data_IF_899221663333
#
_entry.id   IF_899221663333
#
_cell.length_a   1.000
_cell.length_b   1.000
_cell.length_c   1.000
_cell.angle_alpha   90.00
_cell.angle_beta   90.00
_cell.angle_gamma   90.00
#
_symmetry.space_group_name_H-M   'P 1'
#
loop_
_entity.id
_entity.type
_entity.pdbx_description
1 polymer ?
#
# COMPACT_ATOMS: atom_id res chain seq x y z
N UNK A 1 11.92 30.94 -14.83
CA UNK A 1 13.33 30.01 -14.88
C UNK A 1 12.90 28.81 -15.30
N UNK A 2 12.41 28.96 -16.27
CA UNK A 2 11.86 27.46 -16.81
C UNK A 2 12.69 25.81 -16.72
N UNK A 3 12.61 25.32 -15.64
CA UNK A 3 12.94 23.92 -15.90
C UNK A 3 12.07 22.94 -17.09
N UNK A 4 12.70 23.30 -17.94
CA UNK A 4 11.84 22.10 -18.88
C UNK A 4 12.49 20.57 -18.37
N UNK A 5 11.60 20.23 -18.18
CA UNK A 5 11.77 18.96 -17.80
C UNK A 5 11.87 18.22 -19.31
N UNK A 6 13.40 17.74 -19.14
CA UNK A 6 13.94 17.25 -20.29
C UNK A 6 13.38 15.70 -20.13
N UNK A 7 12.27 14.96 -21.26
CA UNK A 7 11.52 13.97 -21.07
C UNK A 7 12.96 13.03 -20.72
N UNK A 8 13.00 11.93 -19.95
CA UNK A 8 14.03 10.93 -20.33
C UNK A 8 13.48 10.06 -21.20
N UNK A 9 14.87 9.46 -21.81
CA UNK A 9 14.75 8.51 -22.76
C UNK A 9 14.25 6.76 -22.53
N UNK A 10 12.67 7.35 -22.01
CA UNK A 10 11.88 6.26 -21.63
C UNK A 10 11.90 5.29 -22.68
N UNK A 11 12.43 3.89 -22.79
CA UNK A 11 12.18 2.92 -23.67
C UNK A 11 11.28 2.80 -23.85
N UNK A 12 10.62 2.47 -25.44
CA UNK A 12 9.34 2.84 -25.80
C UNK A 12 8.36 1.54 -25.54
N UNK A 13 7.59 1.75 -24.78
CA UNK A 13 6.78 0.32 -24.79
C UNK A 13 5.16 0.43 -25.22
N UNK A 14 4.20 -1.04 -25.29
CA UNK A 14 2.85 -1.00 -25.60
C UNK A 14 1.91 -0.82 -24.46
N UNK A 15 0.81 -0.50 -24.67
CA UNK A 15 -0.57 -0.69 -23.92
C UNK A 15 -0.68 -1.97 -23.39
N UNK A 16 -0.08 -3.22 -24.03
CA UNK A 16 -0.02 -4.52 -23.42
C UNK A 16 1.07 -4.62 -22.66
N UNK A 17 2.01 -4.36 -22.82
CA UNK A 17 3.85 -4.35 -22.10
C UNK A 17 3.29 -3.52 -20.87
N UNK A 18 2.71 -2.57 -20.59
CA UNK A 18 2.38 -1.90 -19.62
C UNK A 18 1.09 -2.77 -18.85
N UNK A 19 0.33 -2.97 -19.24
CA UNK A 19 -0.68 -3.96 -18.35
C UNK A 19 -0.15 -5.16 -17.89
N UNK A 20 0.57 -5.65 -18.90
CA UNK A 20 1.28 -7.04 -18.32
C UNK A 20 2.68 -6.59 -17.14
N UNK A 21 2.92 -5.64 -17.19
CA UNK A 21 4.18 -5.24 -15.84
C UNK A 21 3.40 -5.01 -14.82
N UNK A 22 2.15 -4.39 -14.85
CA UNK A 22 1.31 -3.84 -13.47
C UNK A 22 0.90 -5.57 -13.37
N UNK A 23 0.00 -6.17 -14.15
CA UNK A 23 -0.49 -7.60 -13.76
C UNK A 23 0.76 -8.60 -12.97
N UNK A 24 2.03 -8.14 -13.49
CA UNK A 24 3.00 -9.56 -12.89
C UNK A 24 3.52 -8.68 -11.78
N UNK A 25 3.59 -7.14 -11.36
CA UNK A 25 3.83 -6.27 -10.50
C UNK A 25 2.66 -7.04 -9.14
N UNK A 26 1.36 -6.55 -9.81
CA UNK A 26 0.29 -7.21 -8.72
C UNK A 26 0.53 -8.76 -8.41
N UNK A 27 0.80 -9.91 -9.22
CA UNK A 27 0.67 -10.95 -9.12
C UNK A 27 2.25 -11.24 -7.82
N UNK A 28 3.62 -10.85 -7.79
CA UNK A 28 4.30 -11.24 -7.08
C UNK A 28 4.70 -10.45 -6.18
N UNK A 29 3.60 -8.94 -5.79
CA UNK A 29 3.51 -8.17 -4.44
C UNK A 29 3.65 -8.51 -3.24
N UNK A 30 3.93 -9.80 -2.83
CA UNK A 30 4.43 -10.39 -1.55
C UNK A 30 5.34 -9.24 -0.56
N UNK A 31 5.16 -9.21 0.41
CA UNK A 31 5.87 -7.98 1.26
C UNK A 31 5.91 -6.42 1.08
N UNK A 32 4.97 -6.28 -0.08
CA UNK A 32 5.02 -4.84 -0.40
C UNK A 32 4.69 -4.44 -2.04
N UNK A 33 4.23 -4.08 -2.55
CA UNK A 33 4.13 -4.02 -3.66
C UNK A 33 4.59 -2.65 -4.49
N UNK A 34 5.45 -1.36 -3.02
CA UNK A 34 6.04 -0.66 -4.14
C UNK A 34 7.36 -0.82 -4.24
N UNK A 35 8.09 -1.84 -3.41
CA UNK A 35 9.64 -2.29 -4.17
C UNK A 35 9.56 -2.98 -5.33
N UNK A 36 8.56 -3.83 -5.48
CA UNK A 36 7.96 -4.60 -6.68
C UNK A 36 8.11 -3.43 -8.05
N UNK A 37 7.07 -2.42 -7.37
CA UNK A 37 6.72 -1.43 -8.85
C UNK A 37 8.05 -0.50 -8.92
N UNK A 38 8.82 -0.52 -8.03
CA UNK A 38 9.83 0.28 -8.45
C UNK A 38 10.80 -0.85 -9.04
N UNK A 39 10.83 -1.55 -8.94
CA UNK A 39 12.14 -2.74 -9.29
C UNK A 39 11.63 -2.66 -10.83
N UNK A 40 10.16 -2.99 -11.08
CA UNK A 40 10.18 -3.22 -12.66
C UNK A 40 10.00 -1.76 -13.33
N UNK A 41 9.41 -0.90 -12.96
CA UNK A 41 9.34 0.27 -13.47
C UNK A 41 11.05 1.44 -13.71
N UNK A 42 11.36 1.46 -12.69
CA UNK A 42 13.14 2.30 -12.40
C UNK A 42 13.79 0.70 -13.32
N UNK A 43 14.02 -0.13 -12.52
CA UNK A 43 15.54 -0.80 -12.19
C UNK A 43 15.40 -1.77 -13.62
N UNK A 44 14.24 -2.63 -13.96
CA UNK A 44 14.58 -3.88 -15.18
C UNK A 44 14.19 -2.54 -16.49
N UNK A 45 13.06 -2.55 -16.41
CA UNK A 45 12.29 -1.75 -17.19
C UNK A 45 12.88 -0.39 -17.85
N UNK A 46 13.13 0.42 -17.12
CA UNK A 46 14.01 1.69 -17.24
C UNK A 46 13.09 2.66 -17.69
N UNK A 47 11.35 2.43 -17.78
CA UNK A 47 10.81 3.23 -18.40
C UNK A 47 10.28 4.68 -17.72
N UNK A 48 10.59 4.45 -15.97
CA UNK A 48 10.55 5.82 -15.18
C UNK A 48 12.47 5.89 -14.58
N UNK A 49 12.62 7.28 -14.34
CA UNK A 49 13.91 7.55 -13.57
C UNK A 49 13.35 7.09 -11.95
N UNK A 50 14.57 7.22 -11.09
CA UNK A 50 14.68 7.26 -9.98
C UNK A 50 13.76 8.40 -9.11
N UNK A 51 13.54 9.57 -9.83
CA UNK A 51 13.19 10.95 -9.57
C UNK A 51 11.95 10.93 -9.99
N UNK A 52 11.71 10.66 -10.61
CA UNK A 52 9.87 10.99 -12.02
C UNK A 52 9.50 9.48 -10.90
N UNK A 53 9.70 8.75 -10.73
CA UNK A 53 8.81 7.31 -9.37
C UNK A 53 8.94 7.96 -8.11
N UNK A 54 9.75 8.23 -7.65
CA UNK A 54 9.47 9.59 -6.04
C UNK A 54 8.67 10.53 -6.49
N UNK A 55 8.70 11.49 -7.64
CA UNK A 55 7.60 12.18 -7.93
C UNK A 55 6.39 12.23 -7.91
N UNK A 56 6.15 11.12 -8.69
CA UNK A 56 4.45 10.18 -8.89
C UNK A 56 4.56 9.84 -7.77
N UNK A 57 5.18 9.02 -6.98
CA UNK A 57 4.87 8.05 -5.54
C UNK A 57 4.49 9.42 -4.81
N UNK A 58 5.03 10.64 -4.53
CA UNK A 58 4.70 11.54 -3.61
C UNK A 58 2.74 12.34 -4.09
N UNK A 59 3.17 12.43 -4.81
CA UNK A 59 1.53 13.34 -5.59
C UNK A 59 0.27 11.69 -5.60
N UNK A 60 0.98 10.34 -5.36
CA UNK A 60 0.45 9.33 -5.17
C UNK A 60 -0.33 9.60 -3.93
N UNK A 61 0.21 10.02 -3.01
CA UNK A 61 0.35 10.04 -1.39
C UNK A 61 -0.88 10.67 -1.34
N UNK A 62 -0.79 11.93 -2.09
CA UNK A 62 -2.18 13.67 -1.93
C UNK A 62 -3.44 12.61 -2.02
N UNK A 63 -3.29 12.04 -3.27
CA UNK A 63 -4.29 11.34 -3.57
C UNK A 63 -4.91 10.26 -2.78
N UNK A 64 -6.53 9.81 -1.91
CA UNK A 64 -7.21 9.25 -1.25
C UNK A 64 -7.11 8.05 -1.83
N UNK A 65 -6.74 6.87 -1.45
CA UNK A 65 -6.74 5.39 -1.93
C UNK A 65 -5.34 4.66 -2.09
N UNK A 66 -5.32 3.49 -2.23
CA UNK A 66 -3.81 2.88 -2.22
C UNK A 66 -2.71 3.29 -2.94
N UNK A 67 -1.64 4.11 -2.42
CA UNK A 67 -0.30 4.74 -2.92
C UNK A 67 -0.19 3.85 -4.23
N UNK A 68 0.14 2.55 -4.55
CA UNK A 68 0.52 2.34 -5.41
C UNK A 68 -0.27 1.95 -7.16
N UNK A 69 -1.85 1.99 -6.47
CA UNK A 69 -2.81 2.09 -7.52
C UNK A 69 -2.62 3.52 -8.24
N UNK A 70 -2.83 4.26 -7.60
CA UNK A 70 -2.73 6.12 -7.75
C UNK A 70 -1.85 6.18 -8.54
N UNK A 71 -0.19 5.32 -8.41
CA UNK A 71 0.92 5.78 -9.20
C UNK A 71 0.51 5.05 -10.09
N UNK A 72 -0.20 3.82 -10.48
CA UNK A 72 -0.25 3.02 -11.75
C UNK A 72 -1.16 3.94 -12.60
N UNK A 73 -2.10 4.40 -11.96
CA UNK A 73 -3.31 5.56 -12.37
C UNK A 73 -2.59 6.44 -13.37
N UNK A 74 -1.70 7.02 -12.61
CA UNK A 74 -0.73 8.45 -12.74
C UNK A 74 0.13 7.77 -13.88
N UNK A 75 0.62 7.04 -14.00
CA UNK A 75 1.87 6.38 -14.62
C UNK A 75 1.17 6.05 -16.16
N UNK A 76 -0.30 5.27 -16.21
CA UNK A 76 -0.89 5.33 -17.40
C UNK A 76 -1.23 6.54 -17.79
N UNK A 77 -2.07 7.24 -17.05
CA UNK A 77 -2.78 8.58 -17.50
C UNK A 77 -1.13 9.28 -18.57
N UNK A 78 -0.21 9.43 -18.13
CA UNK A 78 0.88 10.21 -18.45
C UNK A 78 1.47 9.73 -19.73
N UNK A 79 1.46 8.75 -20.20
CA UNK A 79 1.78 7.54 -21.26
C UNK A 79 0.49 7.68 -22.54
N UNK A 80 -0.57 7.00 -21.98
CA UNK A 80 -1.29 6.64 -22.67
C UNK A 80 -2.78 7.26 -22.39
N UNK A 81 -2.98 8.36 -21.64
CA UNK A 81 -4.27 9.26 -21.14
C UNK A 81 -5.38 8.44 -20.46
N UNK A 82 -6.51 8.46 -20.21
CA UNK A 82 -7.35 7.78 -19.67
C UNK A 82 -7.51 5.96 -19.62
N UNK A 83 -7.28 5.78 -20.72
CA UNK A 83 -7.27 4.33 -21.48
C UNK A 83 -6.26 3.41 -20.81
N UNK A 84 -5.25 4.33 -20.91
CA UNK A 84 -3.47 4.14 -19.97
C UNK A 84 -4.14 3.74 -18.47
N UNK A 85 -4.44 4.61 -17.89
CA UNK A 85 -4.86 4.72 -16.12
C UNK A 85 -5.96 3.49 -16.36
N UNK A 86 -6.38 3.38 -17.07
CA UNK A 86 -7.36 1.87 -16.84
C UNK A 86 -6.95 0.63 -16.45
N UNK A 87 -5.93 0.29 -17.77
CA UNK A 87 -5.44 -0.61 -18.06
C UNK A 87 -3.84 -0.92 -16.83
N UNK A 88 -3.81 0.13 -16.55
CA UNK A 88 -2.36 0.17 -15.52
C UNK A 88 -3.08 -0.07 -14.34
N UNK A 89 -4.27 0.34 -13.88
CA UNK A 89 -4.70 -0.29 -12.80
C UNK A 89 -5.18 -0.99 -12.52
N UNK A 90 -6.36 -1.76 -13.53
CA UNK A 90 -6.58 -2.91 -14.12
C UNK A 90 -5.44 -4.16 -13.94
N UNK A 91 -4.44 -3.80 -14.73
CA UNK A 91 -3.41 -5.17 -14.60
C UNK A 91 -3.15 -5.34 -13.34
N UNK A 92 -2.67 -4.12 -12.21
CA UNK A 92 -2.00 -4.20 -11.10
C UNK A 92 -3.47 -5.12 -10.06
N UNK A 93 -4.77 -4.77 -10.68
CA UNK A 93 -5.25 -5.91 -9.62
C UNK A 93 -6.05 -6.81 -9.75
N UNK A 94 -6.15 -6.68 -11.33
CA UNK A 94 -6.79 -8.50 -11.70
C UNK A 94 -5.80 -9.30 -11.61
N UNK A 95 -4.67 -9.31 -11.08
CA UNK A 95 -4.24 -10.85 -10.19
C UNK A 95 -4.60 -11.44 -9.47
N UNK A 96 -4.48 -10.33 -8.18
CA UNK A 96 -4.67 -10.14 -7.00
C UNK A 96 -6.28 -10.33 -6.65
N UNK A 97 -7.13 -9.70 -7.11
CA UNK A 97 -8.67 -10.30 -7.58
C UNK A 97 -9.22 -11.60 -8.31
N UNK A 98 -8.43 -11.97 -8.92
CA UNK A 98 -8.30 -13.38 -9.84
C UNK A 98 -8.05 -14.48 -8.69
N UNK A 99 -7.11 -14.41 -8.20
CA UNK A 99 -6.65 -14.97 -6.77
C UNK A 99 -7.68 -15.55 -6.05
N UNK A 100 -8.28 -13.65 -5.13
CA UNK A 100 -8.84 -13.93 -4.06
C UNK A 100 -10.50 -14.60 -4.50
N UNK A 101 -11.08 -14.61 -5.89
CA UNK A 101 -12.33 -15.26 -6.19
C UNK A 101 -12.07 -16.62 -6.17
N UNK A 102 -11.27 -17.24 -6.66
CA UNK A 102 -11.08 -18.54 -6.99
C UNK A 102 -10.55 -19.40 -5.42
N UNK A 103 -9.85 -18.55 -4.76
CA UNK A 103 -9.97 -18.82 -3.48
C UNK A 103 -11.27 -18.40 -2.18
N UNK A 104 -11.91 -17.83 -2.28
CA UNK A 104 -13.77 -17.38 -1.83
C UNK A 104 -14.58 -18.56 -2.54
N UNK A 105 -14.22 -19.11 -3.76
CA UNK A 105 -15.08 -20.12 -4.69
C UNK A 105 -14.46 -21.25 -3.72
N UNK A 106 -13.16 -21.73 -3.52
CA UNK A 106 -12.96 -22.73 -3.03
C UNK A 106 -13.22 -22.88 -1.25
N UNK A 107 -13.18 -21.83 -0.59
CA UNK A 107 -13.04 -21.97 0.29
C UNK A 107 -15.33 -22.15 0.72
N UNK A 108 -16.29 -21.53 -0.08
CA UNK A 108 -17.39 -21.85 -0.04
C UNK A 108 -17.85 -23.04 -0.40
N UNK A 109 -17.10 -24.17 -1.15
CA UNK A 109 -17.12 -25.33 -1.73
C UNK A 109 -16.73 -26.24 -0.57
N UNK A 110 -15.47 -25.86 0.38
CA UNK A 110 -14.86 -27.13 1.07
C UNK A 110 -14.55 -26.54 2.56
N UNK A 111 -15.86 -25.39 3.31
CA UNK A 111 -15.66 -24.58 4.14
C UNK A 111 -16.20 -25.65 5.55
N UNK A 112 -16.88 -26.98 5.12
CA UNK A 112 -17.62 -27.52 5.98
C UNK A 112 -16.68 -28.43 6.07
N UNK A 113 -15.39 -28.78 5.81
CA UNK A 113 -13.96 -29.87 6.19
C UNK A 113 -13.48 -29.15 7.10
N UNK A 114 -13.45 -30.00 8.72
CA UNK A 114 -12.07 -29.40 9.10
C UNK A 114 -11.34 -28.69 9.12
N UNK A 115 -10.64 -29.56 7.91
CA UNK A 115 -8.90 -29.41 7.60
C UNK A 115 -9.10 -27.94 7.17
N UNK A 116 -10.08 -27.36 6.39
CA UNK A 116 -10.20 -26.24 5.57
C UNK A 116 -10.17 -25.05 6.89
N UNK A 117 -11.11 -25.53 7.54
CA UNK A 117 -10.98 -24.02 8.62
C UNK A 117 -10.27 -23.99 9.53
N UNK A 118 -9.16 -24.91 9.88
CA UNK A 118 -8.05 -25.27 10.21
C UNK A 118 -7.22 -24.29 9.84
N UNK A 119 -6.78 -24.80 8.73
CA UNK A 119 -5.79 -23.92 7.85
C UNK A 119 -6.09 -22.04 7.72
N UNK A 120 -7.55 -22.41 7.44
CA UNK A 120 -8.02 -20.89 7.54
C UNK A 120 -7.87 -19.71 8.46
N UNK A 121 -7.78 -20.81 9.49
CA UNK A 121 -8.16 -20.00 10.97
C UNK A 121 -6.40 -19.48 11.63
N UNK A 122 -5.18 -20.98 11.21
CA UNK A 122 -3.98 -20.68 11.14
C UNK A 122 -3.53 -19.93 10.44
N UNK A 123 -4.11 -19.23 9.37
CA UNK A 123 -3.53 -18.10 8.15
C UNK A 123 -3.65 -16.72 9.08
N UNK A 124 -5.36 -17.00 9.26
CA UNK A 124 -5.36 -15.34 9.85
C UNK A 124 -4.51 -15.35 11.06
N UNK A 125 -4.37 -16.02 11.75
CA UNK A 125 -3.25 -15.95 13.26
C UNK A 125 -1.89 -15.65 12.66
N UNK A 126 -1.62 -16.46 11.47
CA UNK A 126 0.00 -15.45 11.27
C UNK A 126 -0.29 -14.10 10.71
N UNK A 127 -1.63 -13.97 10.42
CA UNK A 127 -1.22 -12.72 9.31
C UNK A 127 -1.84 -11.57 10.37
N UNK A 128 -2.38 -12.09 11.66
CA UNK A 128 -2.29 -11.30 12.82
C UNK A 128 -1.30 -10.62 13.67
N UNK A 129 -0.12 -11.89 13.76
CA UNK A 129 1.14 -11.92 14.11
C UNK A 129 1.86 -10.50 13.37
N UNK A 130 2.15 -10.84 11.85
CA UNK A 130 2.61 -10.26 11.20
C UNK A 130 2.46 -9.12 11.22
N UNK A 131 0.86 -8.26 11.36
CA UNK A 131 0.67 -6.88 11.77
C UNK A 131 1.19 -6.19 13.21
N UNK A 132 0.97 -7.14 13.83
CA UNK A 132 1.46 -7.24 15.79
C UNK A 132 3.26 -6.65 15.56
N UNK A 133 3.82 -7.84 14.50
CA UNK A 133 5.37 -7.10 14.37
C UNK A 133 6.10 -6.03 13.35
N UNK A 134 4.66 -5.50 12.40
CA UNK A 134 4.83 -4.39 11.60
C UNK A 134 4.77 -3.03 12.57
N UNK A 135 3.86 -3.45 13.73
CA UNK A 135 3.12 -2.21 15.09
C UNK A 135 4.29 -2.12 15.39
N UNK A 136 4.77 -3.03 16.23
CA UNK A 136 6.36 -3.02 17.32
C UNK A 136 7.22 -2.73 16.95
N UNK A 137 7.62 -3.45 15.20
CA UNK A 137 8.48 -2.95 14.54
C UNK A 137 8.64 -0.83 14.43
N UNK A 138 7.81 -0.19 14.11
CA UNK A 138 7.40 0.93 14.03
C UNK A 138 7.38 1.80 15.52
N UNK A 139 6.71 1.02 16.47
CA UNK A 139 6.99 1.88 17.74
C UNK A 139 8.44 1.43 18.13
N UNK A 140 9.34 0.80 17.98
CA UNK A 140 10.58 0.78 17.98
C UNK A 140 11.34 1.93 17.53
N UNK A 141 10.99 2.31 15.98
CA UNK A 141 11.80 3.00 15.10
C UNK A 141 11.53 4.71 15.66
N UNK A 142 10.31 4.82 16.66
CA UNK A 142 9.59 6.47 17.01
C UNK A 142 10.97 6.75 17.95
N UNK A 143 11.32 7.93 18.06
CA UNK A 143 11.99 8.62 18.87
C UNK A 143 11.40 8.11 20.21
N UNK A 144 12.41 8.21 21.37
CA UNK A 144 12.56 7.71 22.45
C UNK A 144 11.56 9.01 23.65
N UNK A 145 11.02 9.41 23.24
CA UNK A 145 10.02 10.46 23.82
C UNK A 145 8.98 9.62 24.74
N UNK A 146 9.34 8.72 25.80
CA UNK A 146 7.96 8.59 26.39
C UNK A 146 6.48 8.87 26.27
N UNK A 147 5.94 9.85 25.70
CA UNK A 147 5.00 10.66 25.64
C UNK A 147 4.53 10.10 24.22
N UNK A 148 5.07 9.64 22.98
CA UNK A 148 4.83 9.76 21.55
C UNK A 148 4.14 7.87 22.23
N UNK A 149 5.21 7.00 23.39
CA UNK A 149 4.81 5.82 23.14
C UNK A 149 3.58 5.32 23.77
N UNK A 150 3.82 6.47 24.75
CA UNK A 150 1.97 6.27 25.84
C UNK A 150 0.85 6.92 24.94
N UNK A 151 1.03 7.84 24.02
CA UNK A 151 -0.13 8.08 23.44
C UNK A 151 -0.47 7.04 21.98
N UNK A 152 0.73 6.39 21.63
CA UNK A 152 0.39 5.16 20.91
C UNK A 152 -0.01 4.06 21.20
N UNK A 153 0.37 3.56 22.56
CA UNK A 153 -0.01 2.59 23.38
C UNK A 153 -1.66 2.94 24.02
N UNK A 154 -2.23 3.86 24.11
CA UNK A 154 -3.40 4.42 25.03
C UNK A 154 -3.87 4.32 23.23
N UNK A 155 -3.75 5.12 22.11
CA UNK A 155 -5.09 4.91 20.77
C UNK A 155 -5.37 3.00 20.45
N UNK A 156 -3.67 2.47 20.36
CA UNK A 156 -3.87 0.70 20.25
C UNK A 156 -4.39 0.02 21.18
N UNK A 157 -4.65 0.35 22.35
CA UNK A 157 -5.43 -0.11 23.63
C UNK A 157 -7.09 0.41 23.59
N UNK A 158 -7.45 1.80 23.38
CA UNK A 158 -8.60 1.82 23.23
C UNK A 158 -8.89 2.13 21.96
N UNK A 159 -8.52 1.55 20.68
CA UNK A 159 -9.15 1.12 19.27
C UNK A 159 -9.61 -1.05 19.58
N UNK A 160 -8.37 -1.41 20.54
CA UNK A 160 -8.75 -2.86 20.22
C UNK A 160 -9.77 -3.11 21.59
N UNK A 161 -10.09 -2.38 22.24
CA UNK A 161 -11.02 -2.90 23.42
C UNK A 161 -12.29 -2.46 23.25
N UNK A 162 -12.38 -0.96 22.74
CA UNK A 162 -14.10 -0.63 22.45
C UNK A 162 -14.58 -0.87 21.38
N UNK A 163 -13.39 -1.25 20.34
CA UNK A 163 -13.95 -0.89 18.45
C UNK A 163 -14.67 0.26 17.94
N UNK A 164 -14.06 0.99 18.28
CA UNK A 164 -14.98 2.37 17.86
C UNK A 164 -14.74 2.76 16.53
N UNK A 165 -15.57 3.61 15.49
CA UNK A 165 -15.53 3.67 14.28
C UNK A 165 -13.91 4.28 13.83
N UNK A 166 -12.98 4.07 12.95
CA UNK A 166 -12.05 4.15 12.64
C UNK A 166 -11.46 5.88 12.50
N UNK A 167 -12.58 6.60 12.41
CA UNK A 167 -12.55 8.31 12.41
C UNK A 167 -12.82 8.89 13.66
N UNK A 168 -13.44 8.09 14.51
CA UNK A 168 -13.61 8.87 15.82
C UNK A 168 -12.11 8.43 16.73
N UNK A 169 -11.53 7.32 16.39
CA UNK A 169 -10.32 7.24 16.89
C UNK A 169 -8.55 8.18 16.26
N UNK A 170 -9.43 8.53 14.98
CA UNK A 170 -8.06 9.58 14.26
C UNK A 170 -8.74 10.39 14.88
N UNK A 171 -10.26 11.37 15.14
CA UNK A 171 -10.60 12.53 15.69
C UNK A 171 -10.06 12.66 16.94
N UNK A 172 -9.95 11.88 17.68
CA UNK A 172 -9.15 11.87 18.98
C UNK A 172 -7.80 12.16 19.23
N UNK A 173 -7.16 11.22 18.80
CA UNK A 173 -6.04 11.06 18.77
C UNK A 173 -5.00 11.73 17.65
N UNK A 174 -5.12 12.56 16.98
CA UNK A 174 -4.56 13.45 15.73
C UNK A 174 -4.90 14.91 16.94
N UNK A 175 -5.50 15.33 17.57
CA UNK A 175 -5.53 16.33 18.50
C UNK A 175 -4.80 16.34 19.53
N UNK A 176 -4.71 15.19 19.86
CA UNK A 176 -4.31 14.64 21.28
C UNK A 176 -2.36 15.03 21.06
N UNK A 177 -1.93 14.35 20.03
CA UNK A 177 -0.86 14.11 19.40
C UNK A 177 -0.32 15.50 19.11
N UNK A 178 -1.15 16.32 18.63
CA UNK A 178 -0.54 17.41 18.60
C UNK A 178 0.08 18.52 19.65
N UNK A 179 -1.12 18.26 20.28
CA UNK A 179 -1.27 19.09 21.89
C UNK A 179 -0.21 18.81 22.40
N UNK A 180 -0.05 17.12 22.54
CA UNK A 180 1.32 16.48 23.60
C UNK A 180 2.36 16.89 22.91
N UNK A 181 2.75 17.05 21.36
CA UNK A 181 3.55 17.14 20.91
C UNK A 181 4.13 18.91 21.27
N UNK A 182 3.32 19.71 21.29
CA UNK A 182 3.54 21.20 21.31
C UNK A 182 3.77 20.90 22.74
N UNK A 183 3.20 20.72 23.73
CA UNK A 183 4.05 20.78 25.09
C UNK A 183 5.17 20.19 25.68
N UNK A 184 5.37 19.33 24.89
CA UNK A 184 6.61 18.51 25.06
C UNK A 184 8.01 19.21 24.35
N UNK A 185 7.55 20.03 23.14
CA UNK A 185 8.40 21.18 23.13
C UNK A 185 9.18 22.62 23.55
N UNK A 186 8.35 22.36 25.18
CA UNK A 186 8.74 23.51 25.70
C UNK A 186 9.52 23.04 26.86
#
# INVERSE_FOLDING_TARGET
>A
MDTVMTPSKATPFTRKEMFLCFLYVGLISFGGVLPWARRELVDQRKWLTSDEFAEMLSLGQILPGPNVVNLSIMFGARHYGPLGSLLAASGLMLAPLVILLVLANLYGTFSHYDAVQHAVRATASVSAGLMLAVGINMLSKMRKALGDRLVTLAAFTGSGLLTPPLLLVLAVTIPVSIVFSWWSRK
#
